data_IF_338605578133
#
_entry.id   IF_338605578133
#
_cell.length_a   1.000
_cell.length_b   1.000
_cell.length_c   1.000
_cell.angle_alpha   90.00
_cell.angle_beta   90.00
_cell.angle_gamma   90.00
#
_symmetry.space_group_name_H-M   'P 1'
#
loop_
_entity.id
_entity.type
_entity.pdbx_description
1 polymer ?
#
# COMPACT_ATOMS: atom_id res chain seq x y z
N UNK A 1 -21.42 7.75 12.72
CA UNK A 1 -20.06 6.90 12.77
C UNK A 1 -20.11 6.01 11.32
N UNK A 2 -19.87 6.50 10.81
CA UNK A 2 -19.65 5.88 9.09
C UNK A 2 -18.44 5.17 9.42
N UNK A 3 -18.94 3.68 9.37
CA UNK A 3 -17.58 3.12 8.86
C UNK A 3 -17.01 2.46 7.01
N UNK A 4 -16.01 3.75 6.94
CA UNK A 4 -15.49 3.73 5.22
C UNK A 4 -14.42 2.08 5.87
N UNK A 5 -15.64 1.58 4.41
CA UNK A 5 -15.55 0.09 4.16
C UNK A 5 -14.35 0.01 3.22
N UNK A 6 -13.27 -0.25 4.18
CA UNK A 6 -11.89 -0.78 3.32
C UNK A 6 -11.81 -1.42 2.23
N UNK A 7 -11.70 -1.15 1.18
CA UNK A 7 -12.26 -2.22 -0.18
C UNK A 7 -10.38 -2.53 -0.21
N UNK A 8 -10.22 -3.50 0.48
CA UNK A 8 -8.97 -4.62 0.93
C UNK A 8 -9.54 -5.44 -0.23
N UNK A 9 -9.18 -6.18 -1.66
CA UNK A 9 -9.34 -7.10 -2.14
C UNK A 9 -8.94 -8.44 -1.06
N UNK A 10 -9.94 -8.95 -0.32
CA UNK A 10 -9.30 -10.21 0.45
C UNK A 10 -8.50 -11.13 -0.01
N UNK A 11 -7.08 -11.30 0.45
CA UNK A 11 -6.08 -11.64 -0.02
C UNK A 11 -6.72 -13.47 0.40
N UNK A 12 -7.42 -14.71 0.08
CA UNK A 12 -7.25 -15.95 0.05
C UNK A 12 -5.89 -16.48 0.10
N UNK A 13 -5.43 -16.66 1.32
CA UNK A 13 -3.73 -16.99 1.77
C UNK A 13 -4.08 -19.26 1.38
N UNK A 14 -3.02 -19.36 0.11
CA UNK A 14 -2.40 -20.60 0.06
C UNK A 14 -0.93 -20.28 0.49
N UNK A 15 -0.48 -21.42 1.33
CA UNK A 15 1.14 -22.15 1.75
C UNK A 15 2.00 -22.20 0.71
N UNK A 16 2.92 -21.84 0.31
CA UNK A 16 3.88 -22.24 -0.26
C UNK A 16 5.48 -22.14 0.40
N UNK A 17 6.00 -23.18 0.29
CA UNK A 17 7.37 -23.07 0.93
C UNK A 17 8.27 -22.77 0.12
N UNK A 18 8.92 -21.50 0.26
CA UNK A 18 10.20 -20.58 -0.52
C UNK A 18 11.37 -20.77 0.44
N UNK A 19 12.43 -20.95 -0.35
CA UNK A 19 13.52 -20.79 -0.05
C UNK A 19 14.16 -19.89 0.55
N UNK A 20 14.29 -19.72 1.83
CA UNK A 20 15.28 -18.31 1.90
C UNK A 20 16.56 -17.62 1.55
N UNK A 21 16.38 -16.63 0.70
CA UNK A 21 17.87 -16.60 0.53
C UNK A 21 18.32 -15.75 1.97
N UNK A 22 19.34 -16.24 2.12
CA UNK A 22 20.26 -15.69 3.20
C UNK A 22 20.55 -14.06 2.58
N UNK A 23 19.93 -13.05 3.71
CA UNK A 23 20.78 -11.50 3.46
C UNK A 23 22.46 -11.34 3.75
N UNK A 24 22.95 -10.80 3.14
CA UNK A 24 24.21 -10.53 3.25
C UNK A 24 24.75 -9.99 4.36
N UNK A 25 25.68 -10.70 5.06
CA UNK A 25 26.96 -10.55 6.12
C UNK A 25 26.57 -8.91 6.03
N UNK A 26 25.82 -7.97 7.20
CA UNK A 26 26.44 -6.52 7.49
C UNK A 26 25.53 -5.53 7.65
N UNK A 27 24.46 -5.97 7.44
CA UNK A 27 22.91 -4.77 7.88
C UNK A 27 22.26 -5.60 8.82
N UNK A 28 22.30 -4.24 9.37
CA UNK A 28 21.37 -4.45 10.95
C UNK A 28 19.63 -4.68 10.50
N UNK A 29 18.67 -5.14 11.13
CA UNK A 29 17.38 -5.42 11.06
C UNK A 29 16.94 -4.48 10.50
N UNK A 30 17.01 -2.98 10.81
CA UNK A 30 16.53 -1.92 10.38
C UNK A 30 16.68 -1.59 8.72
N UNK A 31 18.07 -1.82 8.48
CA UNK A 31 18.15 -1.69 7.08
C UNK A 31 17.89 -2.86 5.98
N UNK A 32 17.52 -4.01 6.70
CA UNK A 32 17.17 -4.69 6.06
C UNK A 32 15.35 -4.32 5.96
N UNK A 33 14.47 -3.98 6.80
CA UNK A 33 13.64 -3.16 6.97
C UNK A 33 13.04 -2.24 5.87
N UNK A 34 14.28 -1.92 5.86
CA UNK A 34 14.01 -0.26 4.88
C UNK A 34 14.14 -0.57 3.43
N UNK A 35 15.08 -1.81 2.97
CA UNK A 35 15.11 -2.20 1.88
C UNK A 35 14.14 -3.20 1.26
N UNK A 36 13.73 -3.89 2.07
CA UNK A 36 12.46 -4.62 1.64
C UNK A 36 10.76 -3.99 2.10
N UNK A 37 10.58 -2.96 2.36
CA UNK A 37 9.72 -1.33 2.57
C UNK A 37 10.14 -0.41 1.38
N UNK A 38 11.37 -0.73 0.54
CA UNK A 38 11.16 0.25 -0.61
C UNK A 38 10.63 -0.45 -1.70
N UNK A 39 10.83 -1.51 -1.82
CA UNK A 39 10.39 -2.76 -2.61
C UNK A 39 8.60 -3.33 -2.53
N UNK A 40 8.59 -2.87 -1.57
CA UNK A 40 7.07 -3.21 -1.29
C UNK A 40 6.97 -1.57 -1.99
N UNK A 41 6.99 -0.79 -1.44
CA UNK A 41 5.81 0.83 -2.16
C UNK A 41 6.07 0.68 -3.64
N UNK A 42 7.50 0.38 -3.92
CA UNK A 42 7.63 0.05 -5.11
C UNK A 42 6.93 -0.50 -6.18
N UNK A 43 6.25 -1.76 -5.51
CA UNK A 43 5.22 -2.66 -6.31
C UNK A 43 4.25 -2.03 -6.01
N UNK A 44 3.99 -1.35 -5.16
CA UNK A 44 2.50 -1.05 -4.84
C UNK A 44 1.93 0.37 -6.05
N UNK A 45 3.49 1.13 -6.00
CA UNK A 45 3.09 2.15 -7.34
C UNK A 45 3.14 1.77 -8.49
N UNK A 46 3.84 0.84 -9.19
CA UNK A 46 3.73 0.21 -10.51
C UNK A 46 2.39 -0.34 -10.38
N UNK A 47 1.63 -1.18 -9.26
CA UNK A 47 0.46 -1.87 -9.53
C UNK A 47 -0.61 -0.53 -9.40
N UNK A 48 -0.66 0.51 -8.88
CA UNK A 48 -1.49 1.23 -9.29
C UNK A 48 -0.97 2.06 -10.78
N UNK A 49 0.02 2.42 -10.90
CA UNK A 49 -0.14 2.37 -12.47
C UNK A 49 -0.41 1.51 -13.43
N UNK A 50 -0.14 0.29 -13.57
CA UNK A 50 -0.88 -0.71 -14.19
C UNK A 50 -2.00 -1.00 -14.40
N UNK A 51 -2.92 -0.34 -13.49
CA UNK A 51 -4.53 -0.61 -13.07
C UNK A 51 -4.94 0.73 -13.70
N UNK A 52 -4.34 1.79 -13.53
CA UNK A 52 -4.65 2.86 -14.35
C UNK A 52 -4.89 2.94 -15.53
N UNK A 53 -3.99 2.31 -16.08
CA UNK A 53 -3.92 2.07 -18.23
C UNK A 53 -4.70 1.04 -18.76
N UNK A 54 -4.85 0.30 -17.48
CA UNK A 54 -5.83 -0.84 -18.01
C UNK A 54 -7.15 -0.30 -18.27
N UNK A 55 -7.25 0.26 -17.19
CA UNK A 55 -9.14 0.84 -17.21
C UNK A 55 -8.71 2.25 -17.81
N UNK A 56 -8.22 3.06 -18.54
CA UNK A 56 -8.00 3.93 -19.40
C UNK A 56 -8.24 3.42 -20.85
N UNK A 57 -7.13 2.12 -21.06
CA UNK A 57 -7.46 1.16 -22.25
C UNK A 57 -8.93 0.79 -22.77
N UNK A 58 -9.88 0.22 -21.63
CA UNK A 58 -10.93 -0.56 -21.68
C UNK A 58 -11.79 0.53 -21.87
N UNK A 59 -11.97 1.88 -20.75
CA UNK A 59 -13.03 2.72 -20.04
C UNK A 59 -12.02 4.20 -20.75
N UNK A 60 -12.16 4.68 -21.67
CA UNK A 60 -11.81 6.13 -21.27
C UNK A 60 -12.69 7.01 -20.85
N UNK A 61 -13.91 6.88 -20.48
CA UNK A 61 -14.89 7.73 -20.15
C UNK A 61 -14.62 7.95 -18.86
N UNK A 62 -13.56 7.09 -17.76
CA UNK A 62 -13.59 6.55 -16.50
C UNK A 62 -12.34 7.76 -16.59
N UNK A 63 -11.73 8.33 -17.09
CA UNK A 63 -10.47 8.55 -17.32
C UNK A 63 -10.28 9.77 -16.20
N UNK A 64 -11.07 10.68 -15.85
CA UNK A 64 -10.84 11.40 -14.86
C UNK A 64 -10.37 10.92 -13.39
N UNK A 65 -12.02 9.80 -13.11
CA UNK A 65 -11.96 9.36 -11.79
C UNK A 65 -10.61 8.07 -11.72
N UNK A 66 -10.63 7.57 -12.78
CA UNK A 66 -9.38 6.48 -12.78
C UNK A 66 -8.12 7.49 -12.64
N UNK A 67 -7.99 8.63 -12.74
CA UNK A 67 -7.10 9.57 -12.08
C UNK A 67 -6.99 9.92 -10.96
N UNK A 68 -8.04 10.24 -10.58
CA UNK A 68 -8.21 10.43 -8.95
C UNK A 68 -7.71 9.44 -8.23
N UNK A 69 -8.65 8.22 -8.73
CA UNK A 69 -8.05 7.26 -7.90
C UNK A 69 -6.49 7.40 -7.85
N UNK A 70 -5.50 6.93 -8.40
CA UNK A 70 -4.60 6.81 -8.86
C UNK A 70 -3.78 8.02 -8.33
N UNK A 71 -4.04 9.14 -7.78
CA UNK A 71 -3.14 9.74 -7.30
C UNK A 71 -3.89 10.12 -5.86
N UNK A 72 -4.91 9.40 -5.40
CA UNK A 72 -5.11 9.11 -4.03
C UNK A 72 -4.32 8.04 -3.27
N UNK A 73 -4.10 7.04 -4.08
CA UNK A 73 -3.57 5.83 -4.01
C UNK A 73 -1.89 5.79 -3.43
N UNK A 74 -1.48 6.57 -5.11
CA UNK A 74 0.22 6.92 -4.64
C UNK A 74 0.28 7.89 -3.22
N UNK A 75 -0.56 9.31 -3.24
CA UNK A 75 -0.48 9.89 -1.93
C UNK A 75 -0.54 9.37 -0.23
N UNK A 76 -1.88 7.78 -0.63
CA UNK A 76 -1.33 7.21 0.92
C UNK A 76 -0.16 5.73 0.95
N UNK A 77 0.39 5.68 -0.31
CA UNK A 77 1.49 4.97 -0.41
C UNK A 77 2.86 6.15 0.38
N UNK A 78 3.25 7.39 -0.03
CA UNK A 78 3.23 8.12 0.53
C UNK A 78 2.97 8.48 2.03
N UNK A 79 2.23 8.27 2.67
CA UNK A 79 1.48 8.96 3.89
C UNK A 79 2.40 7.12 4.72
N UNK A 80 1.95 6.02 4.00
CA UNK A 80 2.56 5.17 4.81
C UNK A 80 4.13 4.96 4.95
N UNK A 81 4.56 5.48 3.52
CA UNK A 81 6.38 5.59 3.81
C UNK A 81 6.73 6.73 5.16
N UNK A 82 6.14 7.80 5.05
CA UNK A 82 6.37 8.65 6.08
C UNK A 82 5.96 8.21 7.36
N UNK A 83 5.54 7.73 7.74
CA UNK A 83 4.77 6.92 8.34
C UNK A 83 5.84 5.83 9.29
N UNK A 84 6.34 4.95 8.09
CA UNK A 84 7.78 3.81 8.17
C UNK A 84 8.66 4.42 8.81
N UNK A 85 8.97 5.78 8.28
CA UNK A 85 10.09 6.14 8.52
C UNK A 85 10.09 6.69 10.25
N UNK A 86 9.46 7.15 10.54
CA UNK A 86 8.86 7.66 11.58
C UNK A 86 9.21 6.62 12.81
N UNK A 87 8.45 5.17 12.44
CA UNK A 87 8.92 4.52 13.02
C UNK A 87 10.37 3.82 13.31
N UNK A 88 10.84 3.63 12.57
CA UNK A 88 12.14 3.17 12.36
C UNK A 88 13.55 4.04 12.92
N UNK A 89 12.70 5.73 12.95
CA UNK A 89 13.85 6.65 13.93
C UNK A 89 13.76 6.20 15.31
N UNK A 90 13.14 5.59 16.08
CA UNK A 90 13.20 5.21 17.20
C UNK A 90 13.18 3.29 17.15
N UNK A 91 13.90 2.87 18.52
CA UNK A 91 13.69 1.95 18.63
C UNK A 91 12.62 1.68 19.37
N UNK A 92 11.91 2.16 20.25
CA UNK A 92 11.49 2.12 21.10
C UNK A 92 9.62 2.39 20.79
N UNK A 93 9.75 3.29 19.29
CA UNK A 93 8.45 2.76 18.23
C UNK A 93 8.44 1.71 17.58
N UNK A 94 9.48 1.14 17.41
CA UNK A 94 10.16 -0.19 16.34
C UNK A 94 9.71 -1.17 17.45
N UNK A 95 9.67 -1.38 18.66
CA UNK A 95 9.46 -2.33 19.76
C UNK A 95 7.92 -2.25 20.16
N UNK A 96 7.26 -1.05 20.06
CA UNK A 96 6.17 -1.26 20.30
C UNK A 96 4.89 -1.59 19.24
N UNK A 97 5.71 -1.61 18.06
CA UNK A 97 5.40 -2.73 16.59
C UNK A 97 4.93 -4.19 17.37
N UNK A 98 4.52 -4.70 17.79
CA UNK A 98 3.78 -6.31 17.87
C UNK A 98 4.25 -7.58 17.24
N UNK A 99 5.71 -7.64 16.95
CA UNK A 99 6.17 -8.24 15.66
C UNK A 99 6.11 -7.82 14.27
N UNK A 100 6.76 -7.42 13.90
CA UNK A 100 7.43 -7.34 11.89
C UNK A 100 6.41 -8.08 11.44
N UNK A 101 5.72 -8.74 11.69
CA UNK A 101 4.92 -10.27 10.71
C UNK A 101 3.62 -9.29 10.92
N UNK A 102 3.63 -8.54 11.03
CA UNK A 102 1.94 -7.36 10.83
C UNK A 102 2.12 -6.23 10.09
N UNK A 103 3.43 -5.80 10.26
CA UNK A 103 3.59 -4.98 8.85
C UNK A 103 3.42 -6.00 7.57
N UNK A 104 3.23 -6.78 7.12
CA UNK A 104 2.99 -7.89 6.02
C UNK A 104 1.89 -7.45 6.00
N UNK A 105 0.84 -6.94 6.75
CA UNK A 105 -0.70 -6.73 6.32
C UNK A 105 -0.96 -5.59 6.09
N UNK A 106 0.33 -4.69 5.97
CA UNK A 106 0.60 -3.10 5.96
C UNK A 106 -0.15 -2.44 7.35
N UNK A 107 -0.79 -2.60 8.28
CA UNK A 107 -1.01 -2.50 9.60
C UNK A 107 0.03 -2.12 10.36
N UNK A 108 1.40 -0.82 9.87
CA UNK A 108 1.82 -0.09 10.94
C UNK A 108 0.73 0.11 12.07
N UNK A 109 1.09 -0.72 13.42
CA UNK A 109 -0.09 -0.02 14.62
C UNK A 109 0.57 1.51 14.40
N UNK A 110 -0.69 2.38 14.63
CA UNK A 110 -0.59 3.55 14.02
C UNK A 110 -1.79 3.98 15.22
N UNK A 111 -0.92 4.91 16.17
CA UNK A 111 -1.59 5.55 17.15
C UNK A 111 -2.06 6.94 16.57
N UNK A 112 -3.12 7.70 17.43
CA UNK A 112 -3.77 8.80 17.40
C UNK A 112 -2.45 10.09 17.91
N UNK A 113 -1.81 9.67 18.72
CA UNK A 113 -0.65 9.76 19.64
C UNK A 113 0.62 10.28 18.08
N UNK A 114 1.08 9.35 17.73
CA UNK A 114 1.69 8.99 16.41
C UNK A 114 1.67 9.89 15.04
N UNK A 115 0.32 10.23 15.17
CA UNK A 115 -0.04 10.71 14.15
C UNK A 115 -0.33 12.11 14.42
N UNK A 116 -0.65 12.49 15.60
CA UNK A 116 -0.48 14.42 16.14
C UNK A 116 1.35 14.48 16.72
N UNK A 117 1.86 13.73 16.98
CA UNK A 117 3.28 13.87 16.50
C UNK A 117 4.10 14.43 15.30
N UNK A 118 3.87 13.80 14.49
CA UNK A 118 4.17 13.46 13.21
C UNK A 118 3.87 14.01 12.06
N UNK A 119 2.44 15.15 12.89
CA UNK A 119 1.76 16.22 12.07
C UNK A 119 2.13 17.35 12.91
N UNK A 120 2.74 17.40 14.19
CA UNK A 120 3.98 18.49 14.68
C UNK A 120 5.02 18.81 14.09
N UNK A 121 5.53 17.49 14.08
CA UNK A 121 7.31 17.60 13.58
C UNK A 121 7.42 17.88 12.24
N UNK A 122 6.80 17.35 11.31
CA UNK A 122 6.68 17.36 9.94
C UNK A 122 5.88 18.26 9.07
N UNK A 123 6.06 19.29 8.67
CA UNK A 123 5.51 20.09 7.48
C UNK A 123 5.21 19.44 6.18
N UNK A 124 5.91 18.58 5.50
CA UNK A 124 5.60 18.05 4.76
C UNK A 124 4.47 16.62 4.55
N UNK A 125 4.49 16.34 6.00
CA UNK A 125 3.77 15.36 6.29
C UNK A 125 2.28 16.24 6.32
N UNK A 126 2.05 17.26 7.16
CA UNK A 126 0.69 18.04 7.20
C UNK A 126 0.33 18.25 5.71
N UNK A 127 0.82 18.76 4.81
CA UNK A 127 0.81 18.66 3.43
C UNK A 127 0.19 18.01 2.58
N UNK A 128 0.71 16.58 3.26
CA UNK A 128 0.68 15.44 1.94
C UNK A 128 -0.94 14.71 2.92
N UNK A 129 -1.27 15.15 4.08
CA UNK A 129 -2.68 14.22 4.67
C UNK A 129 -3.42 15.51 4.08
N UNK A 130 -2.89 16.87 4.08
CA UNK A 130 -4.16 17.59 3.37
C UNK A 130 -4.77 17.27 1.97
N UNK A 131 -3.45 17.14 1.33
CA UNK A 131 -3.46 16.50 -0.16
C UNK A 131 -4.54 15.46 -0.28
N UNK A 132 -3.95 14.67 0.19
CA UNK A 132 -4.95 13.39 0.55
C UNK A 132 -6.25 13.00 1.20
N UNK A 133 -6.36 14.47 1.88
CA UNK A 133 -8.34 14.38 1.89
C UNK A 133 -8.81 15.21 1.01
N UNK A 134 -7.59 15.98 0.51
CA UNK A 134 -8.68 16.91 -1.09
C UNK A 134 -8.99 16.12 -2.08
N UNK A 135 -7.79 14.54 -2.36
CA UNK A 135 -8.55 13.62 -3.14
C UNK A 135 -9.47 12.67 -2.83
N UNK A 136 -9.48 12.58 -1.45
CA UNK A 136 -10.33 11.77 -0.78
C UNK A 136 -11.43 12.36 -1.23
N UNK A 137 -12.33 13.58 -1.00
CA UNK A 137 -13.01 13.96 -1.03
C UNK A 137 -13.63 14.55 -2.55
N UNK A 138 -12.65 14.41 -3.52
CA UNK A 138 -13.21 14.69 -5.07
C UNK A 138 -13.60 12.86 -5.32
N UNK A 139 -12.69 12.39 -4.94
CA UNK A 139 -12.99 10.70 -4.93
C UNK A 139 -14.49 10.25 -4.73
N UNK A 140 -14.80 10.56 -3.60
CA UNK A 140 -16.10 10.02 -2.85
C UNK A 140 -17.85 10.94 -3.48
N UNK A 141 -16.91 12.15 -3.64
CA UNK A 141 -17.78 12.61 -4.65
C UNK A 141 -18.40 12.33 -6.09
N UNK A 142 -17.38 11.71 -6.67
CA UNK A 142 -17.51 11.72 -8.58
C UNK A 142 -18.59 10.59 -8.92
N UNK A 143 -19.22 11.30 -9.59
CA UNK A 143 -20.98 10.72 -10.23
C UNK A 143 -20.65 9.44 -11.10
N UNK A 144 -19.37 8.99 -11.51
CA UNK A 144 -18.96 7.58 -12.58
C UNK A 144 -18.96 6.75 -10.93
N UNK A 145 -18.71 7.11 -9.99
CA UNK A 145 -18.44 5.73 -9.08
C UNK A 145 -19.00 4.61 -9.16
N UNK A 146 -20.55 4.59 -9.42
CA UNK A 146 -21.62 3.49 -8.69
C UNK A 146 -21.14 2.44 -10.43
N UNK A 147 -20.88 3.66 -11.91
CA UNK A 147 -20.36 2.85 -12.86
C UNK A 147 -18.67 1.88 -13.15
N UNK A 148 -17.97 2.86 -12.36
CA UNK A 148 -16.68 1.92 -12.04
C UNK A 148 -16.29 0.76 -11.54
N UNK A 149 -17.55 1.41 -10.37
CA UNK A 149 -17.59 -0.23 -9.53
C UNK A 149 -18.61 -1.38 -10.25
N UNK A 150 -19.51 -0.95 -10.91
CA UNK A 150 -19.69 -2.33 -11.66
C UNK A 150 -18.82 -2.74 -12.67
N UNK A 151 -18.04 -1.81 -13.72
CA UNK A 151 -17.15 -2.57 -14.35
C UNK A 151 -16.03 -2.90 -13.80
N UNK A 152 -15.51 -2.72 -12.31
CA UNK A 152 -14.31 -3.53 -11.79
C UNK A 152 -15.28 -5.20 -11.29
N UNK A 153 -16.30 -4.81 -11.10
CA UNK A 153 -17.12 -6.53 -10.59
C UNK A 153 -17.55 -7.35 -11.75
N UNK A 154 -17.71 -6.57 -13.04
CA UNK A 154 -18.49 -7.39 -13.50
C UNK A 154 -17.81 -8.21 -14.79
N UNK A 155 -16.78 -6.77 -14.98
CA UNK A 155 -15.92 -6.87 -16.44
C UNK A 155 -14.64 -7.41 -16.34
N UNK A 156 -13.66 -6.10 -15.08
CA UNK A 156 -12.30 -6.25 -15.28
C UNK A 156 -12.13 -7.50 -14.86
N UNK A 157 -12.78 -8.01 -13.82
CA UNK A 157 -12.26 -9.15 -13.50
C UNK A 157 -12.20 -10.81 -14.64
N UNK A 158 -12.85 -10.22 -15.55
CA UNK A 158 -12.73 -11.37 -16.37
C UNK A 158 -11.61 -11.11 -17.70
N UNK A 159 -10.90 -9.77 -17.54
CA UNK A 159 -9.79 -9.45 -18.67
C UNK A 159 -8.43 -9.98 -18.20
N UNK A 160 -8.24 -10.29 -19.32
CA UNK A 160 -6.52 -11.49 -18.92
C UNK A 160 -5.56 -11.01 -18.67
N UNK A 161 -5.38 -9.32 -18.94
CA UNK A 161 -4.29 -8.07 -19.17
C UNK A 161 -4.43 -8.24 -17.68
N UNK A 162 -5.99 -7.78 -16.90
CA UNK A 162 -5.87 -7.22 -15.72
C UNK A 162 -5.37 -8.43 -14.67
N UNK A 163 -6.28 -9.85 -14.87
CA UNK A 163 -6.21 -10.87 -14.36
C UNK A 163 -4.67 -11.39 -14.00
N UNK A 164 -3.81 -11.07 -14.70
CA UNK A 164 -2.21 -11.56 -15.17
C UNK A 164 -1.73 -10.62 -14.47
N UNK A 165 -1.55 -8.89 -14.39
CA UNK A 165 -1.14 -8.21 -13.77
C UNK A 165 -1.16 -8.28 -12.25
N UNK A 166 -2.67 -8.95 -11.65
CA UNK A 166 -3.05 -8.90 -10.49
C UNK A 166 -2.50 -10.28 -9.98
N UNK A 167 -2.68 -11.46 -10.59
CA UNK A 167 -1.29 -12.62 -10.29
C UNK A 167 0.36 -12.06 -9.89
N UNK A 168 0.74 -11.51 -10.86
CA UNK A 168 2.07 -10.98 -10.99
C UNK A 168 2.00 -10.35 -9.17
N UNK A 169 1.17 -9.29 -9.42
CA UNK A 169 1.36 -7.80 -8.01
C UNK A 169 1.46 -9.02 -6.99
N UNK A 170 0.33 -10.26 -6.82
CA UNK A 170 -0.11 -10.65 -5.55
C UNK A 170 1.31 -11.58 -5.36
N UNK A 171 2.06 -12.80 -6.56
CA UNK A 171 3.55 -12.72 -6.34
C UNK A 171 4.05 -12.55 -5.55
N UNK A 172 4.35 -10.90 -6.45
CA UNK A 172 5.11 -9.92 -5.50
C UNK A 172 5.48 -10.04 -4.41
N UNK A 173 3.84 -9.50 -3.84
CA UNK A 173 3.77 -9.02 -2.45
C UNK A 173 3.86 -10.57 -1.67
N UNK A 174 3.86 -11.38 -1.96
CA UNK A 174 4.41 -12.95 -1.06
C UNK A 174 5.40 -12.96 -0.94
N UNK A 175 6.31 -12.76 -2.32
CA UNK A 175 8.22 -12.67 -2.16
C UNK A 175 8.40 -12.04 -1.22
N UNK A 176 7.61 -10.49 -1.00
CA UNK A 176 7.80 -8.97 0.02
C UNK A 176 7.74 -9.71 1.24
N UNK A 177 6.46 -10.15 1.08
CA UNK A 177 6.30 -10.86 2.79
C UNK A 177 7.32 -11.65 3.33
N UNK A 178 7.69 -12.28 2.33
CA UNK A 178 8.24 -13.80 3.10
C UNK A 178 9.42 -12.72 3.53
N UNK A 179 10.61 -11.83 2.54
CA UNK A 179 11.81 -11.04 2.76
C UNK A 179 11.24 -10.55 4.41
N UNK A 180 9.98 -9.89 4.74
CA UNK A 180 10.04 -9.28 5.88
C UNK A 180 10.07 -9.79 6.85
N UNK A 181 9.51 -10.99 7.06
CA UNK A 181 9.83 -11.97 8.10
C UNK A 181 11.13 -12.40 8.54
N UNK A 182 11.58 -12.50 7.36
CA UNK A 182 13.45 -12.96 7.56
C UNK A 182 13.67 -11.67 8.24
N UNK A 183 13.50 -10.70 7.49
CA UNK A 183 13.80 -9.33 8.64
C UNK A 183 13.89 -9.23 10.09
N UNK A 184 12.80 -9.79 10.57
CA UNK A 184 12.47 -9.74 12.03
C UNK A 184 12.56 -11.28 12.58
N UNK A 185 13.21 -12.01 12.13
CA UNK A 185 13.97 -13.64 12.68
C UNK A 185 15.26 -13.23 13.14
N UNK A 186 16.34 -11.76 12.59
CA UNK A 186 17.52 -11.82 12.53
C UNK A 186 18.21 -10.51 13.54
#
# INVERSE_FOLDING_TARGET
MMRVTQWVFGTMFLFGVGTACRPGDGAGPVSCLESVFAEYTASQRAWQESLGEIILARRPEFAELASILKHLQLAMIEMTEARFRYIIASPERLEAQDGLSEFVDFGVVWSEADEAALLDEASDYRDLVRRTDSLRAGNNGHPDWPRLRAYSTDELMGDPEFTGALEQFQRLQREINAKLRACAEN
#
